data_IF_146300252078
#
_entry.id   IF_146300252078
#
_cell.length_a   1.000
_cell.length_b   1.000
_cell.length_c   1.000
_cell.angle_alpha   90.00
_cell.angle_beta   90.00
_cell.angle_gamma   90.00
#
_symmetry.space_group_name_H-M   'P 1'
#
loop_
_entity.id
_entity.type
_entity.pdbx_description
1 polymer ?
#
# COMPACT_ATOMS: atom_id res chain seq x y z
N UNK A 1 -2.37 39.24 45.83
CA UNK A 1 -2.64 37.36 46.67
C UNK A 1 -4.03 37.40 46.33
N UNK A 2 -4.65 37.18 45.10
CA UNK A 2 -5.81 36.92 45.02
C UNK A 2 -6.51 36.75 43.75
N UNK A 3 -6.89 35.58 43.25
CA UNK A 3 -7.16 35.24 41.79
C UNK A 3 -8.49 35.48 41.21
N UNK A 4 -8.61 36.07 40.14
CA UNK A 4 -9.80 35.58 39.60
C UNK A 4 -9.94 35.93 37.61
N UNK A 5 -9.69 35.41 36.63
CA UNK A 5 -10.53 33.72 36.67
C UNK A 5 -11.81 34.37 35.50
N UNK A 6 -11.18 34.94 34.32
CA UNK A 6 -12.06 35.21 33.08
C UNK A 6 -11.88 34.02 32.36
N UNK A 7 -13.64 33.40 32.30
CA UNK A 7 -13.58 32.54 31.52
C UNK A 7 -13.56 32.37 29.86
N UNK A 8 -13.04 31.45 29.05
CA UNK A 8 -12.90 30.93 28.22
C UNK A 8 -14.49 30.17 27.86
N UNK A 9 -15.35 30.73 26.62
CA UNK A 9 -16.46 29.60 27.06
C UNK A 9 -15.81 28.97 25.63
N UNK A 10 -16.14 27.46 25.89
CA UNK A 10 -15.63 27.04 24.29
C UNK A 10 -16.94 26.44 23.65
N UNK A 11 -17.12 26.42 22.08
CA UNK A 11 -18.02 26.26 21.51
C UNK A 11 -18.11 24.89 20.85
N UNK A 12 -17.96 23.99 21.94
CA UNK A 12 -18.17 22.37 21.23
C UNK A 12 -19.55 22.30 19.86
N UNK A 13 -18.88 22.31 18.53
CA UNK A 13 -19.91 22.21 17.93
C UNK A 13 -19.67 20.36 18.01
N UNK A 14 -20.09 19.49 18.62
CA UNK A 14 -20.81 18.13 17.83
C UNK A 14 -21.60 17.73 16.69
N UNK A 15 -20.68 17.87 15.72
CA UNK A 15 -21.46 16.78 14.63
C UNK A 15 -21.38 15.32 14.93
N UNK A 16 -22.79 14.70 15.13
CA UNK A 16 -22.85 13.41 15.11
C UNK A 16 -21.90 12.48 14.11
N UNK A 17 -21.31 11.70 14.42
CA UNK A 17 -20.30 11.08 13.10
C UNK A 17 -21.32 10.17 13.24
N UNK A 18 -21.87 9.29 12.22
CA UNK A 18 -22.87 8.79 11.95
C UNK A 18 -21.75 7.51 11.94
N UNK A 19 -22.97 6.13 12.28
CA UNK A 19 -22.07 4.93 12.78
C UNK A 19 -21.87 4.11 11.68
N UNK A 20 -20.90 4.07 11.38
CA UNK A 20 -20.74 3.18 9.74
C UNK A 20 -21.00 1.79 10.50
N UNK A 21 -21.72 1.08 9.63
CA UNK A 21 -22.06 -0.23 10.55
C UNK A 21 -20.79 -0.96 9.39
N UNK A 22 -20.12 -1.75 10.40
CA UNK A 22 -19.14 -2.28 9.81
C UNK A 22 -19.83 -3.67 9.82
N UNK A 23 -20.04 -4.19 8.07
CA UNK A 23 -20.35 -5.16 8.08
C UNK A 23 -19.40 -6.45 8.60
N UNK A 24 -19.84 -7.56 9.32
CA UNK A 24 -18.88 -8.64 9.60
C UNK A 24 -19.34 -9.10 8.62
N UNK A 25 -18.82 -9.09 7.59
CA UNK A 25 -18.33 -9.90 6.49
C UNK A 25 -17.87 -11.66 7.14
N UNK A 26 -18.85 -12.35 6.93
CA UNK A 26 -18.43 -13.84 7.84
C UNK A 26 -16.96 -14.38 6.45
N UNK A 27 -15.93 -14.54 7.41
CA UNK A 27 -14.57 -15.11 6.47
C UNK A 27 -14.73 -15.98 5.77
N UNK A 28 -15.35 -15.93 4.47
CA UNK A 28 -15.25 -16.85 3.16
C UNK A 28 -13.80 -16.85 2.68
N UNK A 29 -13.00 -17.44 2.25
CA UNK A 29 -11.72 -17.35 1.22
C UNK A 29 -12.38 -16.34 0.39
N UNK A 30 -11.66 -15.09 -0.05
CA UNK A 30 -12.08 -14.23 -0.23
C UNK A 30 -10.67 -13.90 -1.67
N UNK A 31 -11.34 -13.93 -3.19
CA UNK A 31 -10.34 -13.81 -4.42
C UNK A 31 -10.63 -12.55 -4.76
N UNK A 32 -9.91 -11.68 -5.13
CA UNK A 32 -9.26 -10.43 -6.02
C UNK A 32 -8.83 -11.02 -7.59
N UNK A 33 -9.34 -10.68 -8.54
CA UNK A 33 -8.28 -10.46 -9.66
C UNK A 33 -9.42 -8.90 -10.46
N UNK A 34 -7.87 -8.05 -10.66
CA UNK A 34 -9.10 -7.19 -11.46
C UNK A 34 -7.56 -6.45 -11.86
N UNK A 35 -8.22 -6.19 -13.09
CA UNK A 35 -7.05 -4.99 -14.07
C UNK A 35 -8.05 -3.68 -14.41
N UNK A 36 -6.77 -2.67 -13.77
CA UNK A 36 -7.39 -1.34 -14.18
C UNK A 36 -6.15 -0.69 -15.16
N UNK A 37 -6.79 -0.06 -15.88
CA UNK A 37 -6.46 0.92 -16.97
C UNK A 37 -5.49 2.48 -16.04
N UNK A 38 -4.61 2.36 -16.68
CA UNK A 38 -3.78 3.60 -15.93
C UNK A 38 -3.94 4.94 -17.00
N UNK A 39 -4.34 5.84 -16.83
CA UNK A 39 -4.64 6.70 -17.68
C UNK A 39 -4.09 8.34 -16.91
N UNK A 40 -3.38 9.13 -17.42
CA UNK A 40 -2.95 10.69 -17.60
C UNK A 40 -3.48 11.38 -18.50
N UNK A 41 -3.85 12.71 -17.80
CA UNK A 41 -3.96 13.97 -18.85
C UNK A 41 -4.98 13.13 -20.60
N UNK A 42 -6.05 12.03 -20.48
CA UNK A 42 -6.71 11.41 -21.20
C UNK A 42 -5.55 10.41 -21.83
N UNK A 43 -4.37 10.29 -22.12
CA UNK A 43 -3.78 9.27 -22.79
C UNK A 43 -3.36 8.37 -21.28
N UNK A 44 -3.31 6.71 -22.39
CA UNK A 44 -3.67 5.98 -21.76
C UNK A 44 -1.98 5.67 -21.50
N UNK A 45 -1.68 5.21 -20.55
CA UNK A 45 -0.46 4.49 -20.17
C UNK A 45 -0.27 3.07 -20.13
N UNK A 46 -1.12 2.39 -18.99
CA UNK A 46 -0.87 1.26 -19.79
C UNK A 46 -1.61 0.50 -18.79
N UNK A 47 -1.62 -0.73 -18.11
CA UNK A 47 -2.58 -1.91 -17.28
C UNK A 47 -1.57 -1.63 -15.67
N UNK A 48 -2.38 -1.91 -14.96
CA UNK A 48 -2.20 -2.32 -13.88
C UNK A 48 -3.26 -3.86 -13.12
N UNK A 49 -2.90 -5.01 -13.30
CA UNK A 49 -3.34 -6.02 -12.81
C UNK A 49 -3.01 -6.71 -11.42
N UNK A 50 -4.31 -7.06 -10.62
CA UNK A 50 -3.58 -7.19 -8.99
C UNK A 50 -4.36 -8.71 -8.96
N UNK A 51 -3.57 -9.60 -8.64
CA UNK A 51 -4.88 -10.85 -7.77
C UNK A 51 -4.41 -10.66 -6.38
N UNK A 52 -5.69 -11.16 -5.51
CA UNK A 52 -5.54 -11.58 -4.21
C UNK A 52 -6.39 -12.88 -3.86
N UNK A 53 -5.56 -13.36 -2.96
CA UNK A 53 -6.27 -14.55 -1.84
C UNK A 53 -6.51 -14.15 -0.71
N UNK A 54 -7.10 -14.17 0.23
CA UNK A 54 -7.41 -14.55 1.37
C UNK A 54 -8.23 -16.02 1.88
N UNK A 55 -7.53 -16.66 2.68
CA UNK A 55 -8.39 -17.79 3.10
C UNK A 55 -7.48 -18.05 4.44
N UNK A 56 -7.71 -19.00 5.07
CA UNK A 56 -7.79 -19.73 6.82
C UNK A 56 -6.07 -19.57 7.33
N UNK A 57 -5.27 -20.18 5.95
CA UNK A 57 -3.96 -19.53 6.59
C UNK A 57 -2.64 -18.31 6.14
N UNK A 58 -3.85 -17.93 5.51
CA UNK A 58 -3.01 -16.52 5.64
C UNK A 58 -3.66 -15.47 4.54
N UNK A 59 -2.46 -14.41 3.36
CA UNK A 59 -3.07 -14.12 2.79
C UNK A 59 -1.82 -14.20 1.45
N UNK A 60 -2.38 -13.56 0.52
CA UNK A 60 -1.48 -13.30 -0.85
C UNK A 60 -1.88 -12.21 -1.57
N UNK A 61 -1.07 -11.19 -1.80
CA UNK A 61 -1.55 -10.03 -3.14
C UNK A 61 -0.26 -10.45 -3.80
N UNK A 62 -0.67 -10.16 -5.34
CA UNK A 62 0.15 -9.81 -6.76
C UNK A 62 -0.16 -9.03 -7.06
N UNK A 63 0.62 -7.56 -8.14
CA UNK A 63 0.47 -6.85 -8.92
C UNK A 63 1.54 -6.83 -9.83
N UNK A 64 0.95 -6.91 -11.12
CA UNK A 64 1.57 -6.38 -11.92
C UNK A 64 1.71 -5.18 -13.02
N UNK A 65 2.21 -4.71 -13.12
CA UNK A 65 2.37 -3.10 -14.34
C UNK A 65 2.79 -2.74 -15.11
N UNK A 66 2.23 -2.25 -16.08
CA UNK A 66 3.74 -1.82 -17.08
C UNK A 66 2.73 -0.30 -17.72
N UNK A 67 4.00 0.04 -17.62
CA UNK A 67 3.44 1.89 -18.41
C UNK A 67 4.27 2.43 -19.25
N UNK A 68 3.61 2.83 -19.67
CA UNK A 68 4.25 3.43 -21.06
C UNK A 68 4.12 5.32 -21.09
N UNK A 69 5.34 5.92 -20.89
CA UNK A 69 5.46 7.57 -21.52
C UNK A 69 5.86 8.07 -22.15
N UNK A 70 5.27 9.01 -22.96
CA UNK A 70 5.30 9.56 -24.12
C UNK A 70 5.68 10.63 -23.76
N UNK A 71 7.16 11.35 -23.27
CA UNK A 71 8.07 12.37 -22.83
C UNK A 71 9.32 12.84 -23.94
N UNK A 72 8.72 13.14 -25.44
CA UNK A 72 10.22 12.91 -26.06
C UNK A 72 10.49 12.01 -26.93
N UNK A 73 10.88 10.81 -26.20
CA UNK A 73 10.91 9.25 -26.02
C UNK A 73 9.80 8.61 -25.61
N UNK A 74 10.03 7.44 -26.14
CA UNK A 74 9.20 6.15 -25.41
C UNK A 74 9.79 5.57 -24.32
N UNK A 75 9.56 5.68 -22.97
CA UNK A 75 9.90 5.69 -21.68
C UNK A 75 8.83 4.02 -21.36
N UNK A 76 9.35 3.45 -20.81
CA UNK A 76 8.75 2.01 -20.59
C UNK A 76 9.06 1.91 -19.30
N UNK A 77 7.86 1.50 -18.27
CA UNK A 77 8.61 0.53 -16.86
C UNK A 77 7.14 -0.02 -16.20
N UNK A 78 8.15 -1.69 -16.70
CA UNK A 78 7.33 -2.59 -16.01
C UNK A 78 7.53 -2.82 -14.52
N UNK A 79 6.81 -3.19 -14.05
CA UNK A 79 6.36 -3.58 -12.19
C UNK A 79 6.26 -5.07 -11.94
N UNK A 80 6.33 -5.22 -10.89
CA UNK A 80 5.84 -6.43 -10.27
C UNK A 80 6.18 -6.28 -8.58
N UNK A 81 5.04 -6.56 -7.84
CA UNK A 81 5.06 -6.57 -6.19
C UNK A 81 3.98 -8.00 -6.03
N UNK A 82 4.85 -8.71 -4.78
CA UNK A 82 4.34 -9.72 -4.31
C UNK A 82 4.42 -9.38 -2.44
N UNK A 83 2.74 -9.59 -1.75
CA UNK A 83 2.85 -9.52 -0.02
C UNK A 83 2.43 -10.68 0.16
N UNK A 84 2.93 -11.28 1.12
CA UNK A 84 2.17 -12.53 1.60
C UNK A 84 2.00 -12.73 3.27
N UNK A 85 1.10 -13.06 3.99
CA UNK A 85 1.35 -13.14 5.76
C UNK A 85 0.28 -13.89 6.00
N UNK A 86 -0.59 -13.55 7.44
CA UNK A 86 -1.76 -13.95 8.14
C UNK A 86 -2.53 -12.80 8.03
N UNK A 87 -3.77 -13.18 8.64
CA UNK A 87 -4.37 -12.02 8.88
C UNK A 87 -4.89 -12.36 10.34
N UNK A 88 -4.58 -11.60 10.97
CA UNK A 88 -5.06 -11.27 12.47
C UNK A 88 -5.88 -10.33 12.90
N UNK A 89 -7.70 -11.20 13.00
CA UNK A 89 -8.84 -10.86 13.24
C UNK A 89 -9.19 -9.75 11.71
N UNK A 90 -8.83 -8.43 11.76
CA UNK A 90 -9.64 -7.86 10.27
C UNK A 90 -7.94 -6.99 9.54
N UNK A 91 -7.30 -7.25 10.48
CA UNK A 91 -5.50 -6.69 10.33
C UNK A 91 -4.58 -7.62 9.52
N UNK A 92 -4.28 -7.30 8.06
CA UNK A 92 -3.07 -8.25 7.67
C UNK A 92 -1.95 -8.13 8.48
N UNK A 93 -1.26 -9.04 8.69
CA UNK A 93 0.01 -9.53 9.55
C UNK A 93 1.05 -9.94 8.13
N UNK A 94 1.51 -9.16 7.55
CA UNK A 94 2.98 -9.53 6.54
C UNK A 94 3.80 -10.39 7.49
N UNK A 95 4.46 -10.98 6.30
CA UNK A 95 5.81 -11.74 6.54
C UNK A 95 6.49 -11.69 5.35
N UNK A 96 6.34 -11.34 4.14
CA UNK A 96 7.05 -10.62 3.03
C UNK A 96 6.02 -9.86 2.53
N UNK A 97 7.54 -8.62 1.61
CA UNK A 97 6.53 -8.59 0.42
C UNK A 97 8.20 -7.90 -0.30
N UNK A 98 7.81 -8.09 -1.60
CA UNK A 98 8.71 -7.91 -2.94
C UNK A 98 8.36 -7.11 -3.54
N UNK A 99 9.25 -6.16 -4.28
CA UNK A 99 9.49 -4.94 -5.10
C UNK A 99 9.94 -5.57 -6.46
N UNK A 100 9.89 -5.46 -7.64
CA UNK A 100 10.94 -4.98 -8.60
C UNK A 100 10.29 -3.79 -9.55
N UNK A 101 11.33 -3.58 -10.34
CA UNK A 101 11.08 -2.67 -11.63
C UNK A 101 12.07 -2.89 -12.91
N UNK A 102 11.43 -2.82 -14.07
CA UNK A 102 12.51 -2.79 -14.94
C UNK A 102 12.10 -1.64 -15.77
N UNK A 103 13.07 -1.16 -16.63
CA UNK A 103 12.98 0.04 -17.51
C UNK A 103 13.80 -0.10 -18.78
N UNK A 104 14.14 0.30 -19.53
CA UNK A 104 14.70 -0.09 -21.09
C UNK A 104 16.62 -0.35 -20.36
N UNK A 105 17.01 0.93 -19.22
CA UNK A 105 18.12 1.58 -18.62
C UNK A 105 18.63 0.81 -17.56
N UNK A 106 17.60 1.01 -16.41
CA UNK A 106 17.21 0.27 -15.03
C UNK A 106 16.74 -0.40 -14.16
N UNK A 107 17.34 -1.23 -13.59
CA UNK A 107 16.26 -2.51 -12.62
C UNK A 107 16.11 -2.04 -11.28
N UNK A 108 15.22 -2.33 -10.96
CA UNK A 108 15.60 -2.40 -9.55
C UNK A 108 15.07 -3.96 -8.97
N UNK A 109 15.08 -4.23 -7.22
CA UNK A 109 14.47 -4.66 -7.05
C UNK A 109 14.05 -4.54 -4.81
N UNK A 110 13.53 -4.96 -4.52
CA UNK A 110 13.07 -4.20 -3.15
C UNK A 110 12.39 -5.48 -2.53
N UNK A 111 13.14 -6.55 -1.39
CA UNK A 111 12.36 -7.25 -0.41
C UNK A 111 12.59 -6.79 1.28
N UNK A 112 11.47 -7.32 1.61
CA UNK A 112 11.56 -6.66 2.85
C UNK A 112 10.92 -8.18 3.73
N UNK A 113 11.40 -8.55 4.73
CA UNK A 113 10.94 -9.29 5.71
C UNK A 113 10.30 -8.92 6.71
N UNK A 114 9.18 -9.28 7.81
CA UNK A 114 8.73 -8.64 8.53
C UNK A 114 8.55 -9.82 10.11
N UNK A 115 8.34 -9.22 11.32
CA UNK A 115 8.66 -10.10 12.35
C UNK A 115 7.76 -9.17 13.32
N UNK A 116 6.48 -10.19 13.75
CA UNK A 116 5.39 -9.54 14.88
C UNK A 116 5.26 -7.86 13.94
N UNK A 117 4.63 -8.30 12.42
CA UNK A 117 4.16 -6.67 12.74
C UNK A 117 4.70 -5.72 12.27
N UNK A 118 6.48 -5.95 12.31
CA UNK A 118 7.07 -4.76 12.37
C UNK A 118 8.52 -5.70 11.10
N UNK A 119 9.35 -4.16 10.29
CA UNK A 119 9.96 -5.03 9.20
C UNK A 119 11.31 -5.21 9.85
N UNK A 120 12.01 -6.23 10.13
CA UNK A 120 12.96 -6.90 10.80
C UNK A 120 14.44 -6.68 9.39
N UNK A 121 13.99 -7.17 8.08
CA UNK A 121 15.32 -7.06 7.14
C UNK A 121 14.60 -6.43 5.56
N UNK A 122 15.69 -5.97 5.39
CA UNK A 122 15.66 -4.78 3.89
C UNK A 122 16.77 -5.64 2.90
N UNK A 123 16.41 -5.82 2.04
CA UNK A 123 17.32 -5.96 1.19
C UNK A 123 17.12 -5.26 -0.12
N UNK A 124 17.62 -4.49 -0.97
CA UNK A 124 17.20 -3.72 -2.23
C UNK A 124 18.47 -3.68 -3.26
N UNK A 125 18.30 -3.62 -4.41
CA UNK A 125 19.15 -3.72 -5.70
C UNK A 125 18.33 -2.51 -6.52
N UNK A 126 19.61 -1.03 -6.95
CA UNK A 126 20.61 -0.65 -5.96
C UNK A 126 19.98 -0.27 -4.44
N UNK A 127 21.07 -0.70 -3.91
CA UNK A 127 21.29 -0.63 -1.93
C UNK A 127 20.20 1.19 -1.96
N UNK A 128 19.53 0.66 -0.92
CA UNK A 128 18.52 2.12 -0.44
C UNK A 128 19.44 3.60 0.31
N UNK A 129 19.57 4.88 -0.59
CA UNK A 129 20.48 5.72 -0.14
C UNK A 129 19.85 5.91 1.94
N UNK A 130 20.53 6.07 2.13
CA UNK A 130 20.65 6.18 3.92
C UNK A 130 20.14 8.16 3.21
N UNK A 131 19.08 8.67 3.69
CA UNK A 131 18.98 9.89 4.35
C UNK A 131 19.57 10.34 5.96
N UNK A 132 19.99 11.19 5.97
CA UNK A 132 20.33 11.66 8.06
C UNK A 132 19.21 11.75 8.24
N UNK A 133 18.94 11.21 9.55
CA UNK A 133 17.81 11.38 10.37
C UNK A 133 17.49 12.89 10.32
N UNK A 134 16.40 13.28 10.54
CA UNK A 134 15.81 14.73 10.21
C UNK A 134 15.84 15.01 12.12
#
# INVERSE_FOLDING_TARGET
MVLAGALLAAISASAPLSPHSSAQAAGLPAKLAAIYQLRFAGITLGDFKVWSSIGKDGYSVQGDGKITFLTGLIFEVEGNSRSTGTVSGSRPVPDNFSFSFKTRKKKGYLAMTFSNGAVEKVASQPPLRTHPKA
#
